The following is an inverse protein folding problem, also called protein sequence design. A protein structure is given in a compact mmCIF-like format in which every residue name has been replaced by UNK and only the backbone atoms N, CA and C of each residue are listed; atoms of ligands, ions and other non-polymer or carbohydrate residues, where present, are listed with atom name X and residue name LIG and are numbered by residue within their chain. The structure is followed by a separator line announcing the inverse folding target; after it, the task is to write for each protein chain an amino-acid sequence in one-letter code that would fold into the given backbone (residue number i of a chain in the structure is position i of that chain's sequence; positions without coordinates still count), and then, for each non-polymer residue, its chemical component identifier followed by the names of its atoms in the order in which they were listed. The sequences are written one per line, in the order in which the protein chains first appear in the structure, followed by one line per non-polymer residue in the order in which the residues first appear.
data_IF_995448830410
#
_entry.id   IF_995448830410
#
_cell.length_a   1.000
_cell.length_b   1.000
_cell.length_c   1.000
_cell.angle_alpha   90.00
_cell.angle_beta   90.00
_cell.angle_gamma   90.00
#
_symmetry.space_group_name_H-M   'P 1'
#
loop_
_entity.id
_entity.type
_entity.pdbx_description
1 polymer ?
#
# COMPACT_ATOMS: atom_id res chain seq x y z
N UNK A 1 5.70 11.44 -12.79
CA UNK A 1 4.93 11.25 -14.25
C UNK A 1 5.57 11.68 -15.74
N UNK A 2 5.68 10.58 -16.52
CA UNK A 2 6.12 11.06 -17.90
C UNK A 2 5.38 12.42 -18.41
N UNK A 3 5.66 13.32 -17.83
CA UNK A 3 5.19 15.03 -18.52
C UNK A 3 6.09 15.91 -18.04
N UNK A 4 5.68 17.23 -18.27
CA UNK A 4 6.69 18.48 -18.12
C UNK A 4 5.41 19.54 -17.89
N UNK A 5 4.37 19.02 -17.35
CA UNK A 5 2.98 19.84 -17.10
C UNK A 5 2.73 19.37 -15.78
N UNK A 6 1.21 19.64 -15.40
CA UNK A 6 0.72 19.64 -14.07
C UNK A 6 0.96 17.91 -13.52
N UNK A 7 1.32 17.69 -12.83
CA UNK A 7 0.71 16.09 -11.54
C UNK A 7 -0.36 16.33 -10.79
N UNK A 8 -1.80 15.48 -10.81
CA UNK A 8 -2.64 15.00 -9.98
C UNK A 8 -2.39 14.22 -8.88
N UNK A 9 -2.36 14.23 -7.56
CA UNK A 9 -2.92 12.76 -6.99
C UNK A 9 -3.81 12.97 -6.21
N UNK A 10 -4.77 12.43 -5.80
CA UNK A 10 -6.09 12.56 -4.84
C UNK A 10 -6.64 11.29 -4.21
N UNK A 11 -6.65 11.49 -2.67
CA UNK A 11 -7.35 10.57 -2.04
C UNK A 11 -8.48 10.81 -2.48
N UNK A 12 -9.21 9.17 -2.68
CA UNK A 12 -11.21 9.43 -2.78
C UNK A 12 -11.54 7.88 -2.28
N UNK A 13 -12.97 8.69 -2.04
CA UNK A 13 -13.50 7.99 -1.12
C UNK A 13 -14.28 6.50 -2.31
N UNK A 14 -14.10 6.96 -3.47
CA UNK A 14 -15.04 5.76 -4.47
C UNK A 14 -14.04 5.33 -4.92
N UNK A 15 -12.51 6.10 -5.33
CA UNK A 15 -12.23 5.92 -6.47
C UNK A 15 -11.90 6.99 -7.77
N UNK A 16 -13.32 7.44 -8.16
CA UNK A 16 -13.10 8.59 -8.51
C UNK A 16 -13.10 9.78 -8.32
N UNK A 17 -13.16 10.80 -9.20
CA UNK A 17 -13.09 12.54 -9.22
C UNK A 17 -13.98 12.70 -7.78
N UNK A 18 -15.29 12.24 -7.72
CA UNK A 18 -16.15 12.96 -6.91
C UNK A 18 -15.62 12.71 -5.27
N UNK A 19 -15.59 13.93 -4.53
CA UNK A 19 -15.56 13.70 -3.39
C UNK A 19 -13.62 13.55 -2.86
N UNK A 20 -12.51 13.48 -4.24
CA UNK A 20 -11.58 13.12 -3.62
C UNK A 20 -10.90 14.85 -3.70
N UNK A 21 -9.86 14.69 -2.81
CA UNK A 21 -8.93 15.68 -1.88
C UNK A 21 -7.98 15.16 -2.64
N UNK A 22 -6.94 16.63 -3.44
CA UNK A 22 -6.23 16.24 -4.44
C UNK A 22 -5.02 17.04 -4.14
N UNK A 23 -3.81 16.65 -4.12
CA UNK A 23 -2.91 17.28 -4.62
C UNK A 23 -2.18 17.81 -5.83
N UNK A 24 -2.49 19.00 -6.53
CA UNK A 24 -2.28 19.25 -7.95
C UNK A 24 -0.54 19.86 -8.03
N UNK A 25 0.29 19.58 -8.28
CA UNK A 25 2.00 20.08 -8.66
C UNK A 25 2.04 20.09 -9.79
N UNK A 26 3.18 20.94 -10.04
CA UNK A 26 4.36 20.84 -11.47
C UNK A 26 5.11 21.96 -10.83
N UNK A 27 6.59 21.10 -11.90
CA UNK A 27 7.57 22.34 -11.69
C UNK A 27 8.32 23.77 -12.97
N UNK A 28 7.99 24.64 -12.64
CA UNK A 28 7.74 25.77 -13.31
C UNK A 28 9.34 26.04 -14.12
N UNK A 29 9.30 26.74 -15.22
CA UNK A 29 10.41 27.24 -16.09
C UNK A 29 11.59 27.78 -15.08
N UNK A 30 12.07 28.04 -13.93
CA UNK A 30 12.83 28.12 -12.67
C UNK A 30 13.36 26.83 -12.27
N UNK A 31 12.42 25.72 -12.24
CA UNK A 31 13.00 24.42 -11.50
C UNK A 31 12.07 24.94 -10.15
N UNK A 32 11.33 25.61 -10.06
CA UNK A 32 10.54 25.61 -8.82
C UNK A 32 9.51 24.76 -8.93
N UNK A 33 9.31 24.08 -7.57
CA UNK A 33 8.23 22.80 -7.50
C UNK A 33 7.08 23.64 -6.75
N UNK A 34 5.58 23.26 -7.11
CA UNK A 34 4.61 23.85 -6.68
C UNK A 34 3.37 22.75 -6.54
N UNK A 35 2.55 23.42 -4.94
CA UNK A 35 1.41 22.20 -5.36
C UNK A 35 0.39 23.11 -4.66
N UNK A 36 -1.01 22.49 -5.10
CA UNK A 36 -2.04 23.36 -4.43
C UNK A 36 -2.77 22.01 -3.99
N UNK A 37 -3.49 22.90 -3.14
CA UNK A 37 -5.06 21.88 -2.52
C UNK A 37 -5.96 22.42 -3.55
N UNK A 38 -6.83 20.82 -3.31
CA UNK A 38 -7.62 21.27 -4.32
C UNK A 38 -9.28 19.97 -4.00
N UNK A 39 -10.16 20.23 -3.96
CA UNK A 39 -11.44 19.53 -3.52
C UNK A 39 -12.19 18.89 -5.33
N UNK A 40 -12.57 18.10 -4.91
CA UNK A 40 -13.05 17.42 -6.70
C UNK A 40 -14.75 17.07 -6.16
N UNK A 41 -16.08 18.47 -6.23
CA UNK A 41 -17.10 18.03 -5.88
C UNK A 41 -17.94 17.37 -7.09
N UNK A 42 -17.56 16.59 -8.08
CA UNK A 42 -17.75 16.31 -9.41
C UNK A 42 -16.74 15.85 -10.63
N UNK A 43 -17.04 15.12 -11.13
CA UNK A 43 -16.43 14.69 -12.69
C UNK A 43 -15.73 16.12 -13.42
N UNK A 44 -15.60 16.77 -12.50
CA UNK A 44 -15.39 18.59 -13.30
C UNK A 44 -13.80 18.61 -12.86
N UNK A 45 -13.43 20.19 -13.29
CA UNK A 45 -12.16 21.14 -12.86
C UNK A 45 -12.22 21.22 -11.25
N UNK A 46 -11.12 20.37 -10.47
CA UNK A 46 -11.14 20.45 -9.10
C UNK A 46 -11.06 21.57 -8.92
N UNK A 47 -11.88 22.56 -7.43
CA UNK A 47 -12.18 24.01 -6.82
C UNK A 47 -10.53 24.03 -5.62
N UNK A 48 -10.07 25.04 -5.82
CA UNK A 48 -8.92 25.14 -4.64
C UNK A 48 -9.30 25.53 -3.40
N UNK A 49 -9.04 24.45 -2.40
CA UNK A 49 -9.37 24.77 -1.17
C UNK A 49 -8.08 26.04 -0.51
N UNK A 50 -9.16 26.51 -0.24
CA UNK A 50 -8.52 28.44 0.21
C UNK A 50 -8.49 28.64 1.43
N UNK A 51 -9.10 27.95 2.32
CA UNK A 51 -9.11 27.77 3.83
C UNK A 51 -8.29 27.38 4.22
N UNK A 52 -7.42 26.10 3.75
CA UNK A 52 -6.44 25.42 4.33
C UNK A 52 -5.12 24.82 3.57
N UNK A 53 -4.44 24.93 3.54
CA UNK A 53 -2.84 24.26 2.87
C UNK A 53 -2.57 23.15 3.26
N UNK A 54 -3.15 21.86 3.45
CA UNK A 54 -2.90 21.18 3.89
C UNK A 54 -1.68 20.03 3.31
N UNK A 55 -1.49 20.37 2.14
CA UNK A 55 0.04 19.50 1.23
C UNK A 55 0.95 20.78 1.39
N UNK A 56 2.06 20.19 1.55
CA UNK A 56 3.26 20.81 2.01
C UNK A 56 4.53 20.06 0.88
N UNK A 57 4.58 20.81 0.15
CA UNK A 57 5.73 20.41 -1.28
C UNK A 57 7.06 20.66 -0.57
N UNK A 58 8.08 19.79 -0.27
CA UNK A 58 8.62 18.87 0.22
C UNK A 58 10.05 19.51 -1.08
N UNK A 59 10.09 18.99 -2.21
CA UNK A 59 10.95 19.00 -3.83
C UNK A 59 10.14 18.95 -4.55
N UNK A 60 10.89 19.26 -5.85
CA UNK A 60 10.49 18.81 -6.88
C UNK A 60 11.17 18.99 -8.04
N UNK A 61 11.23 18.23 -8.97
CA UNK A 61 12.13 18.37 -10.37
C UNK A 61 11.51 17.52 -11.84
N UNK A 62 11.77 18.79 -12.73
CA UNK A 62 11.90 18.20 -13.90
C UNK A 62 12.73 17.74 -14.86
N UNK A 63 13.38 16.45 -15.08
CA UNK A 63 14.12 15.65 -16.04
C UNK A 63 14.02 14.71 -17.31
N UNK A 64 14.41 15.11 -18.29
CA UNK A 64 14.15 14.02 -19.43
C UNK A 64 12.79 14.10 -19.46
N UNK A 65 11.48 14.95 -19.52
CA UNK A 65 10.20 14.66 -19.55
C UNK A 65 9.69 14.20 -18.61
N UNK A 66 9.99 13.41 -17.34
CA UNK A 66 9.78 13.85 -16.19
C UNK A 66 9.52 14.42 -14.98
N UNK A 67 8.33 14.82 -14.71
CA UNK A 67 7.98 15.34 -13.63
C UNK A 67 7.90 14.92 -12.03
N UNK A 68 8.46 14.77 -11.16
CA UNK A 68 8.38 14.18 -9.85
C UNK A 68 8.70 15.22 -8.47
N UNK A 69 7.43 15.32 -7.98
CA UNK A 69 7.02 16.25 -6.72
C UNK A 69 7.20 15.20 -4.98
N UNK A 70 8.22 15.96 -4.56
CA UNK A 70 7.38 15.05 -3.34
C UNK A 70 7.38 15.95 -2.36
N UNK A 71 6.23 15.70 -1.47
CA UNK A 71 5.48 16.06 -0.29
C UNK A 71 5.15 15.48 0.94
N UNK A 72 4.38 16.19 1.59
CA UNK A 72 3.94 15.79 2.92
C UNK A 72 2.61 15.98 3.26
N UNK A 73 1.64 15.58 3.82
CA UNK A 73 0.21 15.92 4.35
C UNK A 73 -0.16 14.92 5.76
N UNK A 74 -0.57 15.22 6.45
CA UNK A 74 -0.87 14.80 7.40
C UNK A 74 -2.60 13.80 7.64
N UNK A 75 -2.76 12.81 8.12
CA UNK A 75 -3.13 11.83 8.06
C UNK A 75 -4.75 12.01 8.33
N UNK A 76 -5.10 13.19 9.09
CA UNK A 76 -6.23 13.78 9.06
C UNK A 76 -5.57 15.43 9.32
N UNK A 77 -6.57 16.15 8.70
CA UNK A 77 -6.13 17.70 8.83
C UNK A 77 -7.44 18.35 9.87
N UNK A 78 -8.76 17.32 9.61
CA UNK A 78 -9.66 18.28 10.04
C UNK A 78 -10.51 19.21 9.74
N UNK A 79 -10.43 18.98 8.08
CA UNK A 79 -11.30 19.82 7.34
C UNK A 79 -12.01 19.07 6.78
N UNK A 80 -13.55 19.76 6.72
CA UNK A 80 -14.10 18.91 6.01
C UNK A 80 -14.33 18.70 4.78
N UNK A 81 -13.29 19.50 4.10
CA UNK A 81 -13.35 18.91 2.32
C UNK A 81 -12.21 17.80 2.15
N UNK A 82 -11.53 17.75 3.20
CA UNK A 82 -10.40 16.61 3.27
C UNK A 82 -11.29 15.25 3.10
N UNK A 83 -9.88 14.35 2.81
CA UNK A 83 -10.64 13.05 3.05
C UNK A 83 -9.57 12.27 4.07
N UNK A 84 -9.73 11.98 5.35
CA UNK A 84 -8.57 11.43 6.08
C UNK A 84 -8.31 10.17 5.47
N UNK A 85 -6.78 10.04 5.68
CA UNK A 85 -6.13 8.83 5.15
C UNK A 85 -6.20 7.94 6.45
N UNK A 86 -7.64 7.44 6.66
CA UNK A 86 -7.14 6.16 7.23
C UNK A 86 -6.35 5.14 7.88
N UNK A 87 -6.52 4.30 8.31
CA UNK A 87 -5.90 2.81 8.22
C UNK A 87 -7.42 1.82 7.55
N UNK A 88 -6.32 1.04 6.75
CA UNK A 88 -7.47 0.43 6.12
C UNK A 88 -7.14 0.31 4.23
N UNK A 89 -8.34 0.35 3.44
CA UNK A 89 -7.81 0.15 2.30
C UNK A 89 -8.22 1.83 1.60
N UNK A 90 -7.06 2.75 1.37
CA UNK A 90 -7.55 4.25 1.19
C UNK A 90 -7.33 3.92 -0.81
N UNK A 91 -8.28 4.73 -1.46
CA UNK A 91 -8.11 4.76 -2.46
C UNK A 91 -7.71 5.62 -3.65
N UNK A 92 -6.83 5.76 -4.27
CA UNK A 92 -5.83 7.05 -4.81
C UNK A 92 -6.59 7.57 -6.08
N UNK A 93 -6.05 8.38 -6.73
CA UNK A 93 -6.83 8.57 -7.78
C UNK A 93 -4.96 9.42 -8.84
N UNK A 94 -5.13 9.49 -9.86
CA UNK A 94 -3.85 10.13 -10.31
C UNK A 94 -4.06 10.57 -11.59
N UNK A 95 -3.76 12.22 -12.12
CA UNK A 95 -4.28 12.79 -13.57
C UNK A 95 -2.95 13.24 -13.69
N UNK A 96 -2.89 13.67 -15.02
CA UNK A 96 -1.20 14.57 -15.81
C UNK A 96 -1.84 15.61 -16.89
N UNK A 97 -1.38 16.38 -16.76
CA UNK A 97 -1.70 17.37 -18.08
C UNK A 97 -0.45 17.22 -18.67
N UNK A 98 -0.25 17.92 -19.91
CA UNK A 98 0.94 18.41 -20.50
C UNK A 98 1.49 20.01 -20.45
N UNK A 99 0.89 20.48 -19.67
CA UNK A 99 1.18 21.78 -19.69
C UNK A 99 0.84 22.30 -18.06
N UNK A 100 1.71 23.23 -17.52
CA UNK A 100 1.81 23.58 -16.25
C UNK A 100 -0.03 24.73 -16.23
N UNK A 101 -0.27 24.62 -15.21
CA UNK A 101 -1.47 25.80 -14.85
C UNK A 101 -1.32 26.91 -14.85
N UNK A 102 -2.28 27.43 -15.70
CA UNK A 102 -2.33 28.92 -16.13
C UNK A 102 -2.58 29.39 -14.71
N UNK A 103 -1.36 30.51 -14.30
CA UNK A 103 -1.81 31.27 -13.03
C UNK A 103 -2.22 32.29 -12.96
N UNK A 104 -3.09 32.86 -14.43
CA UNK A 104 -3.29 34.21 -14.68
C UNK A 104 -4.70 33.82 -14.27
N UNK A 105 -5.33 32.57 -14.78
CA UNK A 105 -6.67 32.56 -14.55
C UNK A 105 -7.78 32.08 -13.47
N UNK A 106 -8.84 32.30 -13.12
CA UNK A 106 -10.00 31.97 -12.15
C UNK A 106 -9.41 30.48 -11.51
N UNK A 107 -8.97 30.62 -10.20
CA UNK A 107 -8.94 29.03 -9.83
C UNK A 107 -7.30 28.09 -10.48
N UNK A 108 -6.77 29.24 -11.31
CA UNK A 108 -5.53 28.34 -11.92
C UNK A 108 -5.42 27.37 -12.91
N UNK A 109 -6.15 27.55 -13.90
CA UNK A 109 -6.64 26.95 -14.97
C UNK A 109 -6.06 25.70 -15.29
N UNK A 110 -6.33 24.63 -15.18
CA UNK A 110 -5.66 23.28 -15.69
C UNK A 110 -5.97 22.36 -16.54
N UNK A 111 -5.44 21.94 -17.71
CA UNK A 111 -5.63 21.37 -19.32
C UNK A 111 -6.58 20.32 -18.73
N UNK A 112 -7.48 19.77 -19.09
CA UNK A 112 -7.43 18.30 -19.37
C UNK A 112 -6.96 17.57 -19.27
N UNK A 113 -6.52 16.17 -18.61
CA UNK A 113 -5.97 15.14 -18.64
C UNK A 113 -6.15 14.01 -19.31
N UNK A 114 -7.16 13.79 -20.04
CA UNK A 114 -7.68 13.35 -21.31
C UNK A 114 -7.58 11.70 -20.02
N UNK A 115 -6.72 10.47 -21.43
CA UNK A 115 -6.54 9.53 -21.05
C UNK A 115 -5.52 9.28 -19.92
N UNK A 116 -4.54 9.89 -19.74
CA UNK A 116 -3.84 10.43 -18.21
C UNK A 116 -4.27 10.51 -17.19
N UNK A 117 -4.64 9.36 -17.19
CA UNK A 117 -5.43 9.05 -15.35
C UNK A 117 -5.55 7.58 -14.82
N UNK A 118 -5.19 7.44 -14.36
CA UNK A 118 -6.05 6.18 -13.21
C UNK A 118 -6.31 5.83 -11.86
N UNK A 119 -6.54 4.92 -11.45
CA UNK A 119 -6.71 4.83 -9.57
C UNK A 119 -5.89 3.51 -9.21
N UNK A 120 -5.22 3.72 -7.82
CA UNK A 120 -4.99 3.01 -7.20
C UNK A 120 -4.99 2.26 -5.69
N UNK A 121 -5.12 1.58 -5.56
CA UNK A 121 -5.95 1.22 -4.21
C UNK A 121 -4.19 1.42 -3.03
N UNK A 122 -4.08 2.05 -2.31
CA UNK A 122 -3.24 2.21 -1.29
C UNK A 122 -3.50 1.58 -0.23
N UNK A 123 -3.31 0.31 0.44
CA UNK A 123 -3.98 -0.48 1.54
C UNK A 123 -2.63 0.26 2.72
N UNK A 124 -3.11 1.30 3.55
CA UNK A 124 -2.44 1.41 4.95
C UNK A 124 -2.65 0.48 5.81
N UNK A 125 -1.98 -0.44 6.08
CA UNK A 125 -2.21 -1.72 7.59
C UNK A 125 -2.76 -0.75 8.57
N UNK A 126 -3.66 -1.68 9.58
CA UNK A 126 -3.95 -0.92 11.03
C UNK A 126 -2.40 -1.09 11.60
N UNK A 127 -1.34 -0.49 11.37
CA UNK A 127 0.01 -0.62 11.59
C UNK A 127 0.23 -0.64 13.32
N UNK A 128 -0.85 0.01 13.50
CA UNK A 128 -0.79 0.30 14.96
C UNK A 128 -1.21 -0.90 15.92
N UNK A 129 -1.85 -1.77 15.18
CA UNK A 129 -2.32 -3.32 16.04
C UNK A 129 -1.51 -4.47 14.78
N UNK A 130 -1.78 -4.89 13.74
CA UNK A 130 -0.90 -5.72 12.94
C UNK A 130 0.79 -5.72 12.81
N UNK A 131 1.55 -6.62 13.26
CA UNK A 131 2.74 -6.46 13.77
C UNK A 131 3.29 -7.04 12.69
N UNK A 132 2.78 -8.28 12.10
CA UNK A 132 3.17 -9.25 10.90
C UNK A 132 2.23 -10.11 10.48
N UNK A 133 2.14 -10.50 9.32
CA UNK A 133 1.11 -11.50 8.42
C UNK A 133 2.19 -12.56 7.76
N UNK A 134 1.38 -13.88 7.68
CA UNK A 134 2.43 -14.84 7.26
C UNK A 134 0.75 -15.85 6.32
N UNK A 135 1.05 -15.81 5.19
CA UNK A 135 0.43 -16.56 4.37
C UNK A 135 1.09 -18.43 4.01
N UNK A 136 0.12 -19.07 4.23
CA UNK A 136 0.29 -20.63 4.06
C UNK A 136 0.08 -21.67 3.62
N UNK A 137 0.62 -22.35 2.50
CA UNK A 137 0.04 -23.30 1.61
C UNK A 137 -0.36 -24.27 2.17
N UNK A 138 -1.52 -24.83 2.39
CA UNK A 138 -2.12 -25.95 2.90
C UNK A 138 -2.78 -27.11 2.21
N UNK A 139 -2.67 -28.29 2.58
CA UNK A 139 -2.72 -29.54 1.80
C UNK A 139 -4.37 -29.66 1.92
N UNK A 140 -4.53 -30.75 1.19
CA UNK A 140 -5.96 -31.80 1.32
C UNK A 140 -5.76 -32.44 2.55
N UNK A 141 -4.95 -33.37 3.15
CA UNK A 141 -4.76 -33.79 3.75
C UNK A 141 -4.94 -33.14 5.32
N UNK A 142 -4.86 -32.05 5.60
CA UNK A 142 -5.43 -31.41 6.52
C UNK A 142 -6.84 -31.40 6.34
N UNK A 143 -7.35 -32.37 7.77
CA UNK A 143 -8.73 -32.50 7.60
C UNK A 143 -9.26 -31.34 8.48
N UNK A 144 -9.89 -30.04 7.94
CA UNK A 144 -9.94 -28.99 8.23
C UNK A 144 -11.67 -29.01 8.51
N UNK A 145 -12.77 -30.44 7.95
CA UNK A 145 -14.14 -29.65 7.60
C UNK A 145 -15.38 -29.25 8.59
N UNK A 146 -14.84 -29.85 9.80
CA UNK A 146 -15.88 -29.45 10.91
C UNK A 146 -15.56 -29.27 12.18
N UNK A 147 -14.46 -28.46 12.69
CA UNK A 147 -14.18 -27.93 13.95
C UNK A 147 -13.69 -26.82 14.27
N UNK A 148 -13.73 -25.85 13.33
CA UNK A 148 -12.94 -24.74 13.66
C UNK A 148 -13.91 -23.58 12.88
N UNK A 149 -14.28 -22.73 13.44
CA UNK A 149 -14.81 -20.92 12.99
C UNK A 149 -13.45 -20.59 11.83
N UNK A 150 -14.29 -19.68 11.22
CA UNK A 150 -13.26 -18.97 9.91
C UNK A 150 -11.77 -18.15 10.65
N UNK A 151 -12.14 -17.69 11.58
CA UNK A 151 -11.27 -17.12 12.60
C UNK A 151 -11.12 -17.58 14.12
N UNK A 152 -10.00 -17.51 14.37
CA UNK A 152 -9.31 -18.05 15.71
C UNK A 152 -8.04 -18.24 16.58
N UNK A 153 -7.52 -18.51 17.25
CA UNK A 153 -6.42 -18.04 17.78
C UNK A 153 -5.62 -19.38 17.57
N UNK A 154 -3.89 -18.58 17.36
CA UNK A 154 -3.12 -19.55 16.79
C UNK A 154 -2.61 -20.67 17.68
N UNK A 155 -2.81 -20.31 19.15
CA UNK A 155 -2.02 -20.94 19.89
C UNK A 155 -3.05 -22.16 20.40
N UNK A 156 -3.90 -22.22 19.95
CA UNK A 156 -4.82 -23.41 20.23
C UNK A 156 -5.05 -24.31 18.90
N UNK A 157 -4.17 -24.40 18.23
CA UNK A 157 -4.24 -24.99 16.76
C UNK A 157 -3.97 -26.28 16.83
N UNK A 158 -4.51 -27.49 17.13
CA UNK A 158 -3.85 -28.67 17.32
C UNK A 158 -3.07 -29.35 16.15
N UNK A 159 -2.26 -29.82 16.60
CA UNK A 159 -0.96 -30.80 15.64
C UNK A 159 -1.30 -31.00 14.26
N UNK A 160 -2.96 -31.02 14.32
CA UNK A 160 -2.69 -31.59 12.39
C UNK A 160 -2.90 -30.16 11.28
N UNK A 161 -2.65 -29.39 12.33
CA UNK A 161 -2.54 -28.13 11.49
C UNK A 161 -1.07 -27.48 10.98
N UNK A 162 -0.35 -28.09 12.03
CA UNK A 162 1.21 -27.96 12.18
C UNK A 162 1.89 -28.32 11.59
N UNK A 163 1.19 -29.15 10.17
CA UNK A 163 1.19 -29.34 8.95
C UNK A 163 1.71 -28.07 7.69
N UNK A 164 0.61 -27.59 8.26
CA UNK A 164 0.34 -25.93 6.94
C UNK A 164 1.37 -25.55 7.08
N UNK A 165 1.36 -24.49 8.70
CA UNK A 165 2.41 -23.60 8.75
C UNK A 165 4.20 -23.75 8.42
N UNK A 166 4.54 -24.95 7.84
CA UNK A 166 5.58 -25.30 7.29
C UNK A 166 5.88 -24.92 5.98
N UNK A 167 5.23 -24.27 5.31
CA UNK A 167 4.88 -23.39 3.98
C UNK A 167 4.44 -22.15 3.78
N UNK A 168 5.30 -21.67 4.19
CA UNK A 168 4.86 -19.91 3.41
C UNK A 168 4.98 -19.59 2.58
N UNK A 169 3.75 -19.19 1.77
CA UNK A 169 3.54 -18.71 0.52
C UNK A 169 3.79 -17.24 0.77
N UNK A 170 4.03 -16.50 1.48
CA UNK A 170 4.42 -15.10 1.88
C UNK A 170 4.49 -14.21 3.09
N UNK A 171 5.39 -13.48 3.15
CA UNK A 171 5.15 -12.99 4.89
C UNK A 171 5.37 -11.24 4.64
N UNK A 172 4.88 -10.76 5.22
CA UNK A 172 4.78 -9.07 5.88
C UNK A 172 5.54 -9.24 7.17
N UNK A 173 5.84 -7.97 7.43
CA UNK A 173 6.36 -7.52 8.81
C UNK A 173 6.47 -5.88 8.45
N UNK A 174 6.08 -5.10 9.89
CA UNK A 174 5.77 -3.84 9.82
C UNK A 174 7.34 -3.18 9.05
N UNK A 175 8.01 -1.95 8.60
CA UNK A 175 8.71 -1.85 7.93
C UNK A 175 9.35 -2.88 6.74
N UNK A 176 8.51 -3.69 6.02
CA UNK A 176 8.32 -4.25 5.10
C UNK A 176 7.48 -3.81 4.00
N UNK A 177 8.02 -3.74 2.82
CA UNK A 177 6.97 -3.46 1.81
C UNK A 177 5.77 -3.78 1.35
N UNK A 178 4.16 -3.10 1.40
CA UNK A 178 3.19 -3.66 0.87
C UNK A 178 3.18 -4.25 -0.28
N UNK A 179 3.65 -4.17 -1.06
CA UNK A 179 3.68 -4.79 -2.26
C UNK A 179 5.08 -5.31 -3.03
N UNK A 180 4.74 -7.00 -2.88
CA UNK A 180 5.68 -7.61 -3.65
C UNK A 180 4.82 -7.90 -4.80
N UNK A 181 6.15 -7.28 -5.76
CA UNK A 181 6.46 -7.11 -7.10
C UNK A 181 7.38 -8.77 -7.87
N UNK A 182 6.44 -9.64 -8.56
CA UNK A 182 7.48 -9.92 -8.99
C UNK A 182 8.24 -9.53 -10.45
N UNK A 183 9.39 -10.08 -10.81
CA UNK A 183 9.84 -9.86 -11.95
C UNK A 183 9.11 -10.35 -13.30
N UNK A 184 9.44 -9.44 -14.77
CA UNK A 184 8.37 -9.68 -15.87
C UNK A 184 8.60 -11.60 -16.07
N UNK A 185 9.19 -11.82 -16.30
CA UNK A 185 9.99 -13.12 -15.92
C UNK A 185 9.33 -14.64 -15.00
N UNK A 186 9.10 -14.18 -13.79
CA UNK A 186 8.78 -15.56 -13.01
C UNK A 186 7.25 -14.52 -12.55
N UNK A 187 6.59 -15.18 -11.69
CA UNK A 187 5.30 -15.31 -11.05
C UNK A 187 5.29 -16.40 -10.20
N UNK A 188 4.06 -16.03 -8.64
CA UNK A 188 4.30 -16.80 -7.86
C UNK A 188 3.21 -18.03 -8.22
N UNK A 189 3.24 -19.46 -8.43
CA UNK A 189 2.17 -20.23 -8.94
C UNK A 189 1.12 -20.94 -8.40
N UNK A 190 0.34 -19.82 -8.09
CA UNK A 190 -1.20 -19.88 -6.89
C UNK A 190 -2.02 -20.73 -7.74
N UNK A 191 -2.25 -22.16 -7.42
CA UNK A 191 -2.92 -23.67 -7.42
C UNK A 191 -2.79 -24.28 -9.26
N UNK A 192 -1.47 -24.22 -8.85
CA UNK A 192 -0.76 -25.05 -10.15
C UNK A 192 -0.26 -26.34 -9.57
N UNK A 193 -0.10 -26.43 -8.23
CA UNK A 193 0.93 -27.87 -7.48
C UNK A 193 -0.85 -28.42 -7.02
N UNK A 194 -1.41 -29.33 -7.25
CA UNK A 194 -2.31 -30.49 -7.04
C UNK A 194 -1.88 -30.56 -5.67
N UNK A 195 -1.45 -30.51 -4.75
CA UNK A 195 -0.62 -30.08 -3.71
C UNK A 195 -1.58 -29.33 -2.62
N UNK A 196 -1.99 -27.94 -2.95
CA UNK A 196 -2.19 -26.98 -1.97
C UNK A 196 -3.75 -26.70 -2.64
N UNK A 197 -4.55 -27.32 -1.37
CA UNK A 197 -6.29 -27.36 -1.54
C UNK A 197 -6.61 -25.88 -1.18
N UNK A 198 -5.94 -25.14 -0.15
CA UNK A 198 -6.41 -24.07 0.56
C UNK A 198 -5.25 -22.69 1.13
N UNK A 199 -5.25 -21.71 1.23
CA UNK A 199 -4.50 -21.02 1.80
C UNK A 199 -4.86 -20.47 3.30
N UNK A 200 -3.97 -20.65 4.48
CA UNK A 200 -4.50 -20.06 6.22
C UNK A 200 -3.62 -18.60 5.84
N UNK A 201 -4.03 -17.88 6.20
CA UNK A 201 -3.54 -16.57 6.97
C UNK A 201 -3.34 -16.24 8.50
N UNK A 202 -2.34 -16.05 8.65
CA UNK A 202 -2.02 -15.59 10.33
C UNK A 202 -1.40 -14.63 10.62
N UNK A 203 -2.34 -13.60 11.58
CA UNK A 203 -2.08 -12.35 11.62
C UNK A 203 -1.79 -11.58 12.79
N UNK A 204 -0.49 -11.58 13.40
CA UNK A 204 -0.51 -11.20 14.62
C UNK A 204 -0.24 -10.00 14.98
N UNK A 205 -0.97 -9.47 16.26
CA UNK A 205 -1.77 -8.39 16.55
C UNK A 205 -0.26 -8.19 17.79
N UNK A 206 -0.19 -6.84 17.46
CA UNK A 206 0.86 -6.72 18.98
C UNK A 206 0.06 -4.92 19.32
N UNK A 207 -0.70 -5.68 20.55
CA UNK A 207 -1.74 -4.30 20.58
C UNK A 207 -1.58 -3.73 22.13
N UNK A 208 -0.67 -3.17 22.34
CA UNK A 208 0.18 -2.42 23.43
C UNK A 208 -0.74 -1.37 23.87
N UNK A 209 -1.62 -0.70 23.93
CA UNK A 209 -2.36 0.39 24.02
C UNK A 209 -3.84 -0.31 24.24
N UNK A 210 -4.37 -1.23 24.54
CA UNK A 210 -5.47 -2.31 25.08
C UNK A 210 -6.96 -1.70 24.04
N UNK A 211 -6.25 -1.66 22.68
CA UNK A 211 -7.72 -0.84 22.31
C UNK A 211 -8.84 -2.21 22.37
N UNK A 212 -10.15 -1.71 23.10
CA UNK A 212 -10.93 -2.96 22.68
C UNK A 212 -11.64 -1.95 21.68
N UNK A 213 -12.40 -3.27 21.51
CA UNK A 213 -13.65 -3.61 20.50
C UNK A 213 -13.27 -3.16 18.85
N UNK A 214 -11.99 -3.07 18.24
CA UNK A 214 -11.54 -2.85 17.23
C UNK A 214 -11.75 -3.79 16.43
N UNK A 215 -12.63 -3.70 15.31
CA UNK A 215 -12.20 -4.41 13.97
C UNK A 215 -11.71 -4.53 13.06
N UNK A 216 -11.25 -5.61 12.93
CA UNK A 216 -10.00 -5.71 11.81
C UNK A 216 -10.09 -6.20 10.65
N UNK A 217 -9.87 -5.93 9.59
CA UNK A 217 -9.82 -6.69 8.35
C UNK A 217 -8.86 -7.02 7.35
N UNK A 218 -7.57 -6.76 8.01
CA UNK A 218 -6.32 -6.74 7.58
C UNK A 218 -6.12 -8.49 6.63
N UNK A 219 -5.65 -8.12 5.37
CA UNK A 219 -5.38 -9.62 4.96
C UNK A 219 -4.51 -9.39 3.34
N UNK A 220 -4.61 -10.18 2.61
CA UNK A 220 -3.39 -10.49 1.27
C UNK A 220 -4.54 -9.97 -0.22
N UNK A 221 -4.24 -9.23 -0.58
CA UNK A 221 -4.49 -8.91 -2.32
C UNK A 221 -3.88 -9.34 -3.26
N UNK A 222 -4.31 -11.04 -3.81
CA UNK A 222 -3.47 -11.15 -5.30
C UNK A 222 -3.84 -10.91 -6.52
N UNK A 223 -3.12 -10.50 -7.11
CA UNK A 223 -2.70 -9.76 -8.62
C UNK A 223 -2.99 -10.77 -9.79
N UNK A 224 -3.65 -11.69 -9.94
CA UNK A 224 -3.50 -12.82 -10.77
C UNK A 224 -3.41 -12.28 -12.53
N UNK A 225 -2.21 -13.21 -13.22
CA UNK A 225 -2.12 -13.49 -14.28
C UNK A 225 -3.13 -14.67 -15.11
N UNK A 226 -3.66 -14.93 -16.16
CA UNK A 226 -4.50 -15.89 -16.97
C UNK A 226 -3.71 -16.71 -17.76
N UNK A 227 -2.53 -16.39 -17.61
CA UNK A 227 -0.88 -17.65 -17.89
C UNK A 227 0.53 -17.56 -17.12
N UNK A 228 0.75 -19.05 -17.17
CA UNK A 228 1.98 -19.20 -15.87
C UNK A 228 3.16 -18.38 -16.73
N UNK A 229 3.71 -17.59 -16.09
CA UNK A 229 5.10 -16.86 -16.38
C UNK A 229 6.39 -17.86 -16.57
N UNK A 230 7.48 -17.65 -17.35
CA UNK A 230 8.52 -18.77 -17.91
C UNK A 230 9.06 -18.93 -16.52
N UNK A 231 9.18 -18.41 -15.66
CA UNK A 231 9.69 -19.01 -14.14
C UNK A 231 8.47 -18.99 -12.80
N UNK A 232 8.93 -20.46 -12.31
CA UNK A 232 8.14 -19.88 -10.82
C UNK A 232 8.73 -19.61 -9.83
N UNK A 233 8.48 -18.88 -9.37
CA UNK A 233 8.89 -18.11 -7.68
C UNK A 233 8.27 -18.88 -6.72
N UNK A 234 9.46 -18.84 -5.72
CA UNK A 234 9.06 -20.28 -4.27
C UNK A 234 9.65 -18.97 -3.14
N UNK A 235 9.22 -19.30 -2.52
CA UNK A 235 9.48 -18.57 -0.94
C UNK A 235 10.23 -19.92 -0.13
N UNK A 236 11.60 -19.28 0.45
CA UNK A 236 12.27 -20.36 1.35
C UNK A 236 12.55 -19.82 2.92
N UNK A 237 12.35 -20.51 3.82
CA UNK A 237 12.90 -20.02 5.25
C UNK A 237 14.22 -20.39 5.70
N UNK A 238 14.98 -19.32 5.36
CA UNK A 238 16.40 -19.91 6.45
C UNK A 238 16.44 -19.74 7.88
N UNK A 239 16.57 -20.95 8.88
CA UNK A 239 16.84 -20.76 10.20
C UNK A 239 18.27 -20.79 10.92
N UNK A 240 18.45 -20.34 12.00
CA UNK A 240 19.95 -20.61 12.46
C UNK A 240 19.64 -21.01 13.66
N UNK A 241 20.23 -22.00 14.40
CA UNK A 241 19.66 -21.51 16.62
C UNK A 241 20.92 -20.44 16.68
N UNK A 242 20.47 -19.52 17.49
CA UNK A 242 20.85 -18.85 18.23
C UNK A 242 20.66 -19.02 19.43
N UNK A 243 21.59 -19.12 20.37
CA UNK A 243 21.89 -18.65 21.41
C UNK A 243 22.49 -17.23 22.25
N UNK A 244 21.77 -16.64 22.84
CA UNK A 244 22.28 -15.60 23.57
C UNK A 244 22.08 -15.41 24.46
N UNK A 245 23.18 -15.66 25.54
CA UNK A 245 23.62 -15.30 26.99
C UNK A 245 23.32 -13.78 27.42
N UNK A 246 23.07 -13.62 28.31
CA UNK A 246 22.66 -12.84 29.22
C UNK A 246 23.82 -11.82 29.76
N UNK A 247 23.92 -10.50 28.90
CA UNK A 247 25.04 -9.52 28.95
C UNK A 247 26.26 -9.98 28.11
N UNK A 248 25.89 -10.76 27.29
CA UNK A 248 26.93 -10.73 25.46
C UNK A 248 26.71 -9.65 24.71
N UNK A 249 27.41 -8.83 24.49
CA UNK A 249 27.98 -7.51 24.02
C UNK A 249 28.30 -8.01 22.36
N UNK A 250 27.34 -7.17 21.79
CA UNK A 250 27.30 -6.95 19.77
C UNK A 250 28.49 -6.66 19.41
N UNK A 251 29.81 -6.13 20.09
CA UNK A 251 30.75 -5.77 19.87
C UNK A 251 31.65 -6.58 19.08
N UNK A 252 31.45 -8.17 19.37
CA UNK A 252 32.63 -9.02 18.61
C UNK A 252 32.01 -9.46 17.00
N UNK A 253 31.19 -8.65 16.95
CA UNK A 253 30.92 -9.46 15.42
C UNK A 253 30.43 -7.85 13.90
N UNK A 254 31.61 -6.95 13.90
CA UNK A 254 31.60 -5.87 13.52
C UNK A 254 32.90 -6.14 12.32
N UNK A 255 33.22 -6.85 12.47
CA UNK A 255 34.26 -7.49 11.12
C UNK A 255 33.81 -8.72 10.70
N UNK A 256 32.85 -9.38 9.96
CA UNK A 256 32.60 -9.87 8.70
C UNK A 256 31.67 -9.19 7.43
#
# INVERSE_FOLDING_TARGET
MKTTGWIGLGISPAGGMPGADIALGWVDQTGTAYIQDRYACSYSRPIMDKNEVNWIVLQGREVNGWTAIQFKRMFDTCDSMDVPITFGTNKLIFAYGLVDPDLSQPNNDITYHGNRRGSRILPLPNLDIVHHLLLYECDSTTDFHDTILPEGLCDKIDTQVGMCIANIALGWAVGGNFIVEYPKEAGYPLGANFSVAYYMIQVHYNNPQGISNRVDSSGVRFFLGNTLRHHSAESRTVQRRLILSYGSDSSLYRNL
#
